data_IF_723108219581
#
_entry.id   IF_723108219581
#
_cell.length_a   1.000
_cell.length_b   1.000
_cell.length_c   1.000
_cell.angle_alpha   90.00
_cell.angle_beta   90.00
_cell.angle_gamma   90.00
#
_symmetry.space_group_name_H-M   'P 1'
#
loop_
_entity.id
_entity.type
_entity.pdbx_description
1 polymer ?
#
# COMPACT_ATOMS: atom_id res chain seq x y z
N UNK A 1 -16.84 12.48 17.41
CA UNK A 1 -16.55 13.79 16.99
C UNK A 1 -15.28 12.92 15.67
N UNK A 2 -14.33 12.36 15.89
CA UNK A 2 -13.33 12.41 15.33
C UNK A 2 -13.87 11.22 13.68
N UNK A 3 -14.62 9.89 14.56
CA UNK A 3 -15.51 8.56 14.28
C UNK A 3 -16.08 9.72 12.74
N UNK A 4 -16.71 10.51 13.15
CA UNK A 4 -17.93 11.48 12.59
C UNK A 4 -17.52 12.22 10.94
N UNK A 5 -16.32 12.25 11.19
CA UNK A 5 -15.81 12.94 9.82
C UNK A 5 -14.75 12.06 9.07
N UNK A 6 -14.41 11.11 9.36
CA UNK A 6 -13.59 10.25 8.69
C UNK A 6 -14.77 9.32 7.77
N UNK A 7 -15.87 8.70 8.75
CA UNK A 7 -17.29 8.06 8.12
C UNK A 7 -17.82 9.05 7.01
N UNK A 8 -17.69 10.26 7.31
CA UNK A 8 -18.42 11.45 6.58
C UNK A 8 -17.52 11.66 4.84
N UNK A 9 -15.91 11.94 5.09
CA UNK A 9 -15.05 11.54 4.18
C UNK A 9 -15.09 10.42 3.30
N UNK A 10 -15.12 9.23 3.85
CA UNK A 10 -15.62 7.71 3.10
C UNK A 10 -16.70 7.80 2.47
N UNK A 11 -17.39 8.12 2.87
CA UNK A 11 -18.76 8.44 2.17
C UNK A 11 -18.84 9.44 0.73
N UNK A 12 -17.91 10.83 1.12
CA UNK A 12 -17.70 11.27 0.01
C UNK A 12 -16.80 10.83 -0.95
N UNK A 13 -16.04 10.24 -0.82
CA UNK A 13 -14.98 9.25 -1.50
C UNK A 13 -15.70 8.46 -2.75
N UNK A 14 -16.66 7.78 -1.84
CA UNK A 14 -17.30 6.65 -2.31
C UNK A 14 -18.32 7.05 -3.64
N UNK A 15 -18.74 8.37 -3.06
CA UNK A 15 -19.89 8.98 -4.56
C UNK A 15 -19.18 9.54 -5.36
N UNK A 16 -17.86 10.49 -5.34
CA UNK A 16 -17.25 10.81 -6.13
C UNK A 16 -16.20 9.79 -6.65
N UNK A 17 -16.06 8.89 -6.68
CA UNK A 17 -15.76 7.31 -7.60
C UNK A 17 -16.05 6.88 -8.81
N UNK A 18 -15.40 7.29 -9.97
CA UNK A 18 -15.68 7.23 -11.35
C UNK A 18 -16.00 5.91 -11.35
N UNK A 19 -14.74 4.95 -11.45
CA UNK A 19 -14.63 2.97 -11.19
C UNK A 19 -12.65 3.52 -11.67
N UNK A 20 -12.62 2.48 -11.70
CA UNK A 20 -10.73 1.95 -11.98
C UNK A 20 -10.84 2.04 -13.74
N UNK A 21 -9.01 2.02 -14.12
CA UNK A 21 -8.93 1.76 -15.94
C UNK A 21 -7.56 1.94 -15.40
N UNK A 22 -6.99 1.30 -16.55
CA UNK A 22 -5.43 1.55 -16.97
C UNK A 22 -4.96 2.44 -18.05
N UNK A 23 -3.27 3.47 -17.46
CA UNK A 23 -3.34 4.81 -18.21
C UNK A 23 -2.38 4.17 -18.73
N UNK A 24 -1.14 4.61 -19.27
CA UNK A 24 0.11 4.76 -19.45
C UNK A 24 0.84 5.66 -18.68
N UNK A 25 1.92 5.17 -17.79
CA UNK A 25 2.60 6.14 -16.65
C UNK A 25 3.10 7.25 -17.31
N UNK A 26 3.27 7.71 -18.62
CA UNK A 26 3.89 9.23 -19.35
C UNK A 26 2.46 10.24 -19.04
N UNK A 27 1.23 9.46 -18.97
CA UNK A 27 -0.29 10.54 -18.82
C UNK A 27 -0.16 10.67 -17.44
N UNK A 28 0.10 10.81 -16.61
CA UNK A 28 0.17 10.67 -15.39
C UNK A 28 1.07 11.76 -14.73
N UNK A 29 0.34 12.93 -14.34
CA UNK A 29 1.01 14.17 -13.70
C UNK A 29 0.86 14.25 -11.80
N UNK A 30 1.78 15.07 -11.38
CA UNK A 30 1.50 15.20 -10.39
C UNK A 30 1.99 16.63 -9.91
N UNK A 31 0.94 17.52 -9.07
CA UNK A 31 1.12 18.59 -8.93
C UNK A 31 1.81 18.58 -7.73
N UNK A 32 3.69 19.05 -7.59
CA UNK A 32 4.04 19.05 -6.84
C UNK A 32 4.21 20.63 -6.14
N UNK A 33 3.23 21.41 -5.90
CA UNK A 33 3.24 22.97 -6.22
C UNK A 33 2.40 22.82 -4.72
N UNK A 34 1.63 22.10 -4.76
CA UNK A 34 0.81 21.76 -3.28
C UNK A 34 1.67 21.60 -2.07
N UNK A 35 1.67 22.54 -0.70
CA UNK A 35 1.73 22.38 -0.15
C UNK A 35 2.09 21.19 0.81
N UNK A 36 0.76 20.44 0.81
CA UNK A 36 0.59 18.96 1.04
C UNK A 36 1.50 17.74 0.29
N UNK A 37 1.87 17.82 -1.23
CA UNK A 37 2.70 17.35 -1.89
C UNK A 37 4.07 16.71 -1.18
N UNK A 38 3.70 15.22 -0.75
CA UNK A 38 5.06 14.65 0.01
C UNK A 38 6.39 14.88 -0.68
N UNK A 39 7.08 15.28 -0.71
CA UNK A 39 8.01 15.16 -1.10
C UNK A 39 8.61 13.65 -1.84
N UNK A 40 9.60 13.98 -2.81
CA UNK A 40 10.10 12.68 -3.58
C UNK A 40 10.66 12.00 -2.57
N UNK A 41 10.67 11.01 -1.46
CA UNK A 41 11.86 10.05 -1.29
C UNK A 41 12.77 9.53 -2.20
N UNK A 42 14.12 9.29 -2.75
CA UNK A 42 14.43 8.23 -3.36
C UNK A 42 14.42 6.97 -2.37
N UNK A 43 14.96 6.99 -1.21
CA UNK A 43 14.97 5.68 -0.57
C UNK A 43 13.62 4.66 -0.31
N UNK A 44 12.44 5.77 -0.52
CA UNK A 44 11.54 5.02 -0.64
C UNK A 44 11.32 4.60 -2.18
N UNK A 45 11.30 5.05 -3.27
CA UNK A 45 11.43 4.94 -4.60
C UNK A 45 12.19 3.35 -4.34
N UNK A 46 13.59 3.75 -4.31
CA UNK A 46 14.37 2.23 -4.46
C UNK A 46 14.19 1.24 -3.69
N UNK A 47 13.61 1.38 -2.46
CA UNK A 47 12.84 0.66 -2.08
C UNK A 47 11.50 -0.05 -2.82
N UNK A 48 10.71 -0.13 -3.05
CA UNK A 48 9.68 -0.01 -4.61
C UNK A 48 10.16 -0.57 -5.29
N UNK A 49 11.04 -0.17 -6.59
CA UNK A 49 11.61 -0.65 -7.02
C UNK A 49 11.87 -2.28 -6.90
N UNK A 50 12.65 -2.34 -5.92
CA UNK A 50 13.65 -3.69 -5.35
C UNK A 50 12.05 -4.53 -5.14
N UNK A 51 10.95 -4.36 -4.52
CA UNK A 51 9.51 -4.86 -4.45
C UNK A 51 9.15 -5.58 -5.98
N UNK A 52 9.26 -4.41 -6.43
CA UNK A 52 8.41 -4.72 -8.21
C UNK A 52 9.59 -6.06 -8.80
N UNK A 53 11.14 -5.70 -8.45
CA UNK A 53 11.53 -7.00 -9.57
C UNK A 53 11.29 -8.53 -8.28
N UNK A 54 11.23 -8.41 -7.27
CA UNK A 54 11.18 -9.20 -6.15
C UNK A 54 9.88 -9.89 -6.82
N UNK A 55 8.79 -9.19 -6.33
CA UNK A 55 7.59 -9.61 -6.36
C UNK A 55 6.53 -9.62 -7.80
N UNK A 56 7.36 -8.83 -8.33
CA UNK A 56 6.39 -8.19 -9.70
C UNK A 56 5.78 -6.59 -9.02
N UNK A 57 5.34 -5.83 -10.09
CA UNK A 57 4.96 -4.60 -9.87
C UNK A 57 3.39 -4.55 -9.37
N UNK A 58 2.63 -5.72 -9.16
CA UNK A 58 1.04 -5.45 -8.59
C UNK A 58 0.37 -4.24 -9.60
N UNK A 59 0.44 -3.88 -10.32
CA UNK A 59 -0.23 -2.48 -11.71
C UNK A 59 -1.34 -2.97 -11.68
N UNK A 60 -2.06 -4.38 -11.98
CA UNK A 60 -3.20 -4.75 -12.03
C UNK A 60 -3.76 -4.57 -11.00
N UNK A 61 -3.53 -4.84 -9.90
CA UNK A 61 -4.57 -4.80 -8.25
C UNK A 61 -4.89 -3.15 -8.15
N UNK A 62 -6.85 -3.32 -7.73
CA UNK A 62 -6.95 -1.79 -7.35
C UNK A 62 -6.45 -1.63 -6.04
N UNK A 63 -5.92 -2.41 -5.22
CA UNK A 63 -5.19 -2.01 -3.64
C UNK A 63 -3.97 -1.22 -4.19
N UNK A 64 -3.62 -1.15 -5.38
CA UNK A 64 -2.38 -0.72 -5.76
C UNK A 64 -2.56 0.31 -6.61
N UNK A 65 -3.88 0.82 -7.10
CA UNK A 65 -4.12 1.42 -7.97
C UNK A 65 -3.54 2.99 -7.67
N UNK A 66 -3.39 4.04 -8.34
CA UNK A 66 -3.49 5.62 -8.16
C UNK A 66 -4.06 6.28 -8.21
N UNK A 67 -4.80 7.36 -6.80
CA UNK A 67 -5.85 7.74 -7.74
C UNK A 67 -5.41 8.94 -8.03
N UNK A 68 -6.54 9.24 -9.07
CA UNK A 68 -6.21 10.44 -10.08
C UNK A 68 -7.59 11.40 -10.44
N UNK A 69 -7.61 12.61 -10.38
CA UNK A 69 -8.72 13.00 -10.70
C UNK A 69 -8.99 13.84 -12.45
N UNK A 70 -10.03 13.55 -12.73
CA UNK A 70 -10.32 13.86 -13.93
C UNK A 70 -11.85 14.63 -13.95
N UNK A 71 -12.19 15.90 -15.10
CA UNK A 71 -13.42 16.12 -15.16
C UNK A 71 -14.21 15.27 -16.16
N UNK A 72 -15.81 15.44 -15.74
CA UNK A 72 -16.78 14.57 -16.61
C UNK A 72 -16.74 14.80 -18.01
N UNK A 73 -16.38 16.43 -18.86
CA UNK A 73 -16.03 16.46 -20.16
C UNK A 73 -14.98 15.86 -20.55
N UNK A 74 -13.79 15.34 -19.71
CA UNK A 74 -12.38 14.70 -19.67
C UNK A 74 -12.96 13.16 -20.27
N UNK A 75 -13.51 12.93 -18.99
CA UNK A 75 -13.59 11.20 -18.86
C UNK A 75 -14.70 10.67 -20.27
N UNK A 76 -15.81 11.67 -20.71
CA UNK A 76 -16.55 11.25 -21.85
C UNK A 76 -15.80 11.33 -23.29
N UNK A 77 -15.12 12.17 -23.28
CA UNK A 77 -13.99 12.47 -24.21
C UNK A 77 -12.85 10.79 -24.73
N UNK A 78 -12.50 10.63 -22.93
CA UNK A 78 -11.52 9.11 -23.01
C UNK A 78 -11.98 8.55 -23.08
N UNK A 79 -13.62 7.62 -22.54
CA UNK A 79 -14.30 6.83 -23.08
C UNK A 79 -15.05 6.88 -24.32
N UNK A 80 -15.60 7.61 -25.00
CA UNK A 80 -15.62 7.31 -26.59
C UNK A 80 -14.61 7.63 -27.35
N UNK A 81 -13.33 7.80 -27.27
CA UNK A 81 -12.18 7.66 -27.84
C UNK A 81 -11.55 5.91 -27.55
N UNK A 82 -11.96 5.51 -26.50
CA UNK A 82 -11.70 4.06 -26.11
C UNK A 82 -12.60 2.87 -25.96
N UNK A 83 -13.89 3.08 -26.85
CA UNK A 83 -14.87 2.61 -26.99
C UNK A 83 -15.78 1.98 -25.90
N UNK A 84 -15.18 2.60 -24.50
CA UNK A 84 -15.94 2.18 -23.40
C UNK A 84 -17.15 2.83 -22.89
N UNK A 85 -17.81 2.41 -21.86
CA UNK A 85 -19.20 2.79 -20.89
C UNK A 85 -18.57 3.34 -19.83
N UNK A 86 -19.09 3.80 -18.82
CA UNK A 86 -18.68 3.78 -17.39
C UNK A 86 -19.00 2.96 -16.69
N UNK A 87 -20.10 1.80 -17.02
CA UNK A 87 -19.81 0.77 -16.18
C UNK A 87 -19.14 0.11 -16.59
N UNK A 88 -18.28 -0.20 -18.10
CA UNK A 88 -16.85 -1.10 -17.94
C UNK A 88 -15.91 0.12 -16.67
N UNK A 89 -15.96 1.01 -16.10
CA UNK A 89 -15.17 1.41 -15.16
C UNK A 89 -15.40 0.70 -13.98
N UNK A 90 -16.34 0.55 -13.51
CA UNK A 90 -17.24 0.08 -12.38
C UNK A 90 -17.29 -1.42 -12.29
N UNK A 91 -16.99 -2.41 -13.36
CA UNK A 91 -17.02 -3.63 -13.23
C UNK A 91 -15.51 -3.91 -12.48
N UNK A 92 -15.94 -5.06 -11.60
CA UNK A 92 -14.59 -5.43 -10.85
C UNK A 92 -14.40 -7.21 -11.52
N UNK A 93 -15.29 -7.35 -11.94
CA UNK A 93 -15.04 -9.15 -12.69
C UNK A 93 -13.60 -9.00 -14.08
N UNK A 94 -13.20 -7.96 -14.73
CA UNK A 94 -12.65 -8.02 -15.93
C UNK A 94 -11.51 -7.37 -15.76
N UNK A 95 -10.16 -7.53 -16.06
CA UNK A 95 -9.03 -6.56 -16.27
C UNK A 95 -9.72 -5.36 -16.41
N UNK A 96 -8.58 -4.30 -15.93
CA UNK A 96 -9.18 -2.91 -15.58
C UNK A 96 -9.27 -2.34 -17.07
N UNK A 97 -10.23 -1.34 -17.80
CA UNK A 97 -10.30 -1.32 -19.04
C UNK A 97 -8.65 -0.22 -19.66
N UNK A 98 -8.61 -0.56 -20.89
CA UNK A 98 -7.13 0.53 -20.70
C UNK A 98 -7.90 2.07 -21.55
N UNK A 99 -7.81 3.60 -20.81
CA UNK A 99 -7.94 4.81 -21.19
C UNK A 99 -7.22 5.15 -21.75
N UNK A 100 -7.86 5.61 -23.47
CA UNK A 100 -6.93 6.09 -24.49
C UNK A 100 -6.62 7.48 -23.98
N UNK A 101 -5.71 8.03 -23.39
CA UNK A 101 -5.57 9.50 -23.57
C UNK A 101 -4.15 9.85 -24.61
N UNK A 102 -4.81 11.60 -25.01
CA UNK A 102 -4.17 12.21 -26.26
C UNK A 102 -2.87 12.55 -25.66
N UNK A 103 -1.78 12.99 -26.64
CA UNK A 103 -0.41 13.51 -26.35
C UNK A 103 -0.43 14.48 -25.57
N UNK A 104 -1.30 15.03 -25.58
CA UNK A 104 -1.80 16.69 -24.95
C UNK A 104 -2.28 16.69 -23.54
N UNK A 105 -3.08 14.89 -23.83
CA UNK A 105 -4.20 14.90 -22.05
C UNK A 105 -3.46 14.37 -21.12
N UNK A 106 -3.47 14.78 -19.51
CA UNK A 106 -2.52 14.09 -18.93
C UNK A 106 -4.12 13.93 -17.76
N UNK A 107 -3.25 12.98 -16.72
CA UNK A 107 -4.65 12.64 -15.18
C UNK A 107 -3.66 13.32 -14.14
N UNK A 108 -4.41 14.45 -13.28
CA UNK A 108 -3.80 15.23 -12.10
C UNK A 108 -3.89 13.70 -11.21
N UNK A 109 -2.60 13.19 -10.29
CA UNK A 109 -2.65 12.03 -9.43
C UNK A 109 -2.52 12.94 -8.51
N UNK A 110 -3.64 12.64 -7.36
CA UNK A 110 -3.72 13.37 -5.47
C UNK A 110 -2.28 12.67 -4.90
N UNK A 111 -2.34 11.32 -5.55
CA UNK A 111 -0.98 10.56 -4.48
C UNK A 111 -0.28 9.43 -5.72
N UNK A 112 0.68 8.85 -4.60
CA UNK A 112 1.18 7.72 -5.53
C UNK A 112 2.81 8.25 -6.34
N UNK A 113 3.52 9.26 -5.58
CA UNK A 113 4.42 9.76 -6.33
C UNK A 113 5.33 8.82 -6.44
N UNK A 114 5.76 8.07 -4.68
CA UNK A 114 6.98 7.14 -5.16
C UNK A 114 6.81 5.80 -5.87
N UNK A 115 5.66 5.78 -6.16
CA UNK A 115 4.56 4.38 -6.54
C UNK A 115 5.15 4.33 -8.53
N UNK A 116 4.62 5.82 -8.75
CA UNK A 116 5.03 6.17 -10.16
C UNK A 116 6.22 6.01 -10.78
N UNK A 117 7.18 6.41 -9.52
CA UNK A 117 8.30 6.91 -9.97
C UNK A 117 9.01 5.72 -10.38
N UNK A 118 8.78 4.90 -9.19
CA UNK A 118 9.25 3.29 -9.01
C UNK A 118 9.30 2.12 -10.36
N UNK A 119 7.78 2.65 -10.81
CA UNK A 119 7.20 2.14 -11.92
C UNK A 119 7.95 2.61 -12.86
N UNK A 120 8.17 4.00 -13.98
CA UNK A 120 8.67 4.28 -14.47
C UNK A 120 10.22 4.10 -14.60
N UNK A 121 11.08 3.37 -13.42
CA UNK A 121 12.23 2.89 -13.29
C UNK A 121 12.04 1.60 -13.93
N UNK A 122 11.07 1.11 -13.50
CA UNK A 122 11.23 -0.82 -13.36
C UNK A 122 11.05 -1.04 -14.80
N UNK A 123 9.65 -0.27 -15.63
CA UNK A 123 9.26 -0.26 -16.68
C UNK A 123 10.19 0.35 -17.93
N UNK A 124 11.52 1.14 -17.12
CA UNK A 124 12.43 2.29 -18.51
C UNK A 124 12.78 1.32 -19.48
N UNK A 125 12.87 -0.52 -19.36
CA UNK A 125 13.58 -1.39 -20.42
C UNK A 125 12.90 -2.36 -21.03
N UNK A 126 11.24 -1.87 -20.58
CA UNK A 126 10.06 -2.80 -21.50
C UNK A 126 9.52 -1.74 -22.47
N UNK A 127 8.75 -2.66 -23.61
CA UNK A 127 7.93 -1.51 -24.72
C UNK A 127 7.02 -1.06 -24.09
N UNK A 128 6.92 -0.04 -24.72
CA UNK A 128 6.48 1.34 -24.42
C UNK A 128 4.31 0.81 -24.40
N UNK A 129 3.35 -0.66 -24.50
CA UNK A 129 2.44 -1.55 -24.67
C UNK A 129 2.60 -1.87 -22.95
N UNK A 130 3.42 -1.89 -22.45
CA UNK A 130 3.68 -2.76 -20.91
C UNK A 130 3.84 -1.62 -19.83
N UNK A 131 3.89 -0.13 -20.38
CA UNK A 131 4.28 1.03 -19.63
C UNK A 131 3.18 1.95 -18.86
N UNK A 132 2.30 0.88 -18.37
CA UNK A 132 0.84 1.32 -17.61
C UNK A 132 0.83 0.93 -16.49
N UNK A 133 -0.32 1.68 -15.84
CA UNK A 133 -0.80 1.17 -14.11
C UNK A 133 -1.96 1.46 -14.48
N UNK A 134 -2.88 1.05 -13.43
CA UNK A 134 -3.95 1.18 -12.76
C UNK A 134 -4.59 2.06 -11.75
N UNK A 135 -5.43 3.12 -12.63
CA UNK A 135 -5.44 4.42 -11.98
C UNK A 135 -7.22 3.51 -10.91
N UNK A 136 -7.18 5.02 -9.98
CA UNK A 136 -8.54 4.56 -9.42
C UNK A 136 -8.96 6.39 -9.70
N UNK A 137 -9.98 6.30 -10.61
CA UNK A 137 -10.63 8.16 -11.27
C UNK A 137 -11.43 8.35 -10.16
N UNK A 138 -11.62 9.39 -9.52
CA UNK A 138 -12.01 10.17 -8.91
C UNK A 138 -12.88 11.60 -9.93
N UNK A 139 -13.86 12.11 -9.49
CA UNK A 139 -14.43 13.31 -10.19
C UNK A 139 -14.52 14.57 -9.56
N UNK A 140 -13.47 15.40 -10.29
CA UNK A 140 -12.54 16.53 -9.71
C UNK A 140 -13.79 17.71 -9.25
N UNK A 141 -14.93 17.52 -9.97
CA UNK A 141 -16.34 18.49 -9.37
C UNK A 141 -16.86 18.04 -8.22
N UNK A 142 -16.70 16.78 -8.28
CA UNK A 142 -17.93 16.38 -7.04
C UNK A 142 -17.02 15.75 -5.66
N UNK A 143 -15.56 15.76 -6.09
CA UNK A 143 -15.08 15.10 -4.45
C UNK A 143 -14.11 16.88 -3.83
N UNK A 144 -14.86 17.41 -2.68
CA UNK A 144 -14.89 18.06 -1.69
C UNK A 144 -13.75 17.99 -1.62
N UNK A 145 -13.27 19.55 -0.90
CA UNK A 145 -11.88 19.93 -1.07
C UNK A 145 -11.35 19.29 0.62
N UNK A 146 -11.93 18.57 1.04
CA UNK A 146 -11.04 17.75 2.73
C UNK A 146 -11.31 16.15 2.30
N UNK A 147 -12.08 16.06 1.09
CA UNK A 147 -12.16 14.41 0.56
C UNK A 147 -10.42 14.38 -0.04
N UNK A 148 -10.70 15.41 -1.15
CA UNK A 148 -9.33 15.73 -2.01
C UNK A 148 -8.11 15.61 -0.81
N UNK A 149 -8.12 16.19 0.12
CA UNK A 149 -6.61 16.72 1.16
C UNK A 149 -6.45 15.27 2.09
N UNK A 150 -7.53 14.57 2.01
CA UNK A 150 -7.16 13.34 3.29
C UNK A 150 -6.52 11.96 1.56
N UNK A 151 -7.30 12.77 0.60
CA UNK A 151 -6.22 11.37 -0.50
C UNK A 151 -5.06 12.20 -0.86
N UNK A 152 -4.69 13.15 -0.64
CA UNK A 152 -3.54 13.53 -1.28
C UNK A 152 -2.70 13.82 -0.22
N UNK A 153 -3.02 13.93 1.05
CA UNK A 153 -2.19 13.39 2.29
C UNK A 153 -1.54 11.74 2.34
N UNK A 154 -2.56 11.22 1.45
CA UNK A 154 -2.21 9.63 1.64
C UNK A 154 -2.69 9.30 2.82
N UNK A 155 -3.92 9.92 3.63
CA UNK A 155 -4.30 9.56 4.69
C UNK A 155 -5.68 8.57 4.49
N UNK A 156 -6.20 9.01 2.82
CA UNK A 156 -6.76 7.35 2.58
C UNK A 156 -6.32 6.20 2.51
N UNK A 157 -6.61 5.57 3.09
CA UNK A 157 -7.06 4.06 2.33
C UNK A 157 -6.52 3.75 1.22
N UNK A 158 -5.14 3.50 1.30
CA UNK A 158 -4.94 2.58 1.08
C UNK A 158 -5.13 1.14 2.03
N UNK A 159 -6.26 0.35 1.55
CA UNK A 159 -6.66 -0.41 2.91
C UNK A 159 -5.18 -1.29 3.25
N UNK A 160 -4.07 -1.23 3.12
CA UNK A 160 -2.81 -1.83 3.67
C UNK A 160 -2.43 -0.55 4.56
N UNK A 161 -2.40 0.08 4.94
CA UNK A 161 -1.53 0.76 6.31
C UNK A 161 -1.68 0.05 7.57
N UNK A 162 -1.14 -1.00 7.11
CA UNK A 162 -0.92 -2.28 8.64
C UNK A 162 0.81 -1.68 8.87
N UNK A 163 0.05 -2.01 10.15
CA UNK A 163 1.33 -1.50 10.76
C UNK A 163 2.39 -2.76 11.22
N UNK A 164 3.82 -2.36 11.58
CA UNK A 164 4.64 -3.14 11.44
C UNK A 164 4.38 -4.66 12.06
N UNK A 165 3.36 -4.97 13.10
CA UNK A 165 2.78 -5.91 13.80
C UNK A 165 2.15 -6.79 13.16
N UNK A 166 0.82 -6.11 11.75
CA UNK A 166 0.17 -7.05 11.40
C UNK A 166 0.85 -7.45 10.39
N UNK A 167 1.82 -6.95 9.61
CA UNK A 167 2.84 -7.51 8.46
C UNK A 167 3.86 -8.56 8.97
N UNK A 168 4.27 -8.26 9.98
CA UNK A 168 5.35 -9.83 10.54
C UNK A 168 4.03 -10.62 10.68
N UNK A 169 2.79 -10.27 11.59
CA UNK A 169 1.58 -11.50 11.73
C UNK A 169 1.40 -12.09 9.99
N UNK A 170 0.82 -11.55 9.10
CA UNK A 170 0.99 -11.73 7.67
C UNK A 170 1.64 -12.73 7.14
N UNK A 171 3.60 -12.31 7.18
CA UNK A 171 4.59 -13.49 7.31
C UNK A 171 4.81 -14.68 7.71
N UNK A 172 4.08 -14.37 9.18
CA UNK A 172 3.80 -15.46 9.89
C UNK A 172 2.93 -16.54 9.24
N UNK A 173 1.64 -16.28 9.34
CA UNK A 173 0.30 -16.78 8.72
C UNK A 173 1.01 -17.51 7.56
N UNK A 174 1.81 -16.66 6.56
CA UNK A 174 2.09 -17.47 5.06
C UNK A 174 3.45 -18.56 5.19
N UNK A 175 4.32 -18.30 6.83
CA UNK A 175 5.18 -19.44 7.04
C UNK A 175 4.72 -20.44 6.97
N UNK A 176 3.48 -20.74 7.78
CA UNK A 176 2.32 -21.94 8.36
C UNK A 176 1.80 -22.14 7.49
N UNK A 177 1.32 -21.60 6.04
CA UNK A 177 0.79 -22.20 5.30
C UNK A 177 1.66 -22.14 3.85
N UNK A 178 2.90 -22.88 4.38
CA UNK A 178 3.92 -22.77 3.13
C UNK A 178 3.78 -21.86 2.15
N UNK A 179 2.79 -20.90 2.12
CA UNK A 179 2.97 -19.62 0.83
C UNK A 179 4.18 -18.99 0.35
N UNK A 180 5.03 -19.14 -0.03
CA UNK A 180 6.07 -18.55 -0.54
C UNK A 180 5.59 -17.09 -0.93
N UNK A 181 5.16 -16.86 -2.01
CA UNK A 181 4.74 -16.23 -2.35
C UNK A 181 4.29 -14.80 -1.99
N UNK A 182 2.89 -14.96 -1.15
CA UNK A 182 2.78 -14.66 -0.50
C UNK A 182 3.98 -13.83 0.90
N UNK A 183 4.40 -14.78 1.22
CA UNK A 183 5.31 -14.71 2.37
C UNK A 183 6.83 -13.42 1.72
N UNK A 184 6.90 -13.69 0.46
CA UNK A 184 7.95 -12.91 -0.50
C UNK A 184 7.64 -11.28 -0.21
N UNK A 185 6.01 -11.49 -0.70
CA UNK A 185 4.96 -9.93 -0.77
C UNK A 185 4.78 -9.10 0.44
N UNK A 186 4.65 -9.82 1.48
CA UNK A 186 4.97 -9.74 2.47
C UNK A 186 6.03 -8.94 3.17
N UNK A 187 6.92 -9.62 3.03
CA UNK A 187 8.52 -9.65 3.19
C UNK A 187 9.00 -7.78 2.62
N UNK A 188 8.48 -7.71 0.89
CA UNK A 188 8.85 -6.80 0.83
C UNK A 188 8.10 -5.32 0.84
N UNK A 189 6.62 -5.75 0.75
CA UNK A 189 5.68 -4.69 1.93
C UNK A 189 6.54 -3.52 2.90
N UNK A 190 6.81 -4.31 4.01
CA UNK A 190 6.80 -3.15 5.08
C UNK A 190 8.24 -2.83 5.75
N UNK A 191 9.43 -3.51 5.13
CA UNK A 191 11.06 -3.75 6.09
C UNK A 191 11.80 -2.84 4.95
N UNK A 192 11.86 -1.58 5.69
CA UNK A 192 13.45 -0.97 5.70
C UNK A 192 14.51 -1.83 5.86
N UNK A 193 15.54 -1.93 5.28
CA UNK A 193 16.65 -2.65 5.23
C UNK A 193 17.12 -3.06 6.46
N UNK A 194 16.52 -2.33 7.42
CA UNK A 194 17.18 -2.24 8.90
C UNK A 194 15.91 -3.48 9.45
N UNK A 195 14.57 -3.12 9.62
CA UNK A 195 13.20 -3.96 10.19
C UNK A 195 13.90 -5.61 8.99
N UNK A 196 13.97 -5.39 8.09
CA UNK A 196 14.04 -7.19 7.52
C UNK A 196 15.40 -7.27 8.04
N UNK A 197 16.45 -6.46 8.63
CA UNK A 197 17.21 -7.41 9.51
C UNK A 197 16.67 -8.40 10.64
N UNK A 198 16.00 -7.05 11.95
CA UNK A 198 15.15 -6.96 12.70
C UNK A 198 14.64 -8.47 12.75
N UNK A 199 13.35 -8.54 11.71
CA UNK A 199 12.62 -9.85 11.63
C UNK A 199 13.51 -10.95 11.34
N UNK A 200 14.59 -11.04 10.61
CA UNK A 200 15.43 -12.14 10.03
C UNK A 200 15.87 -12.51 11.11
N UNK A 201 16.51 -12.12 12.06
CA UNK A 201 17.17 -12.20 13.51
C UNK A 201 16.61 -12.54 14.45
N UNK A 202 15.30 -12.43 14.69
CA UNK A 202 14.30 -13.14 15.30
C UNK A 202 13.99 -14.44 15.63
N UNK A 203 13.56 -14.70 13.56
CA UNK A 203 13.37 -15.92 13.31
C UNK A 203 14.91 -16.87 12.86
N UNK A 204 15.92 -16.31 12.89
CA UNK A 204 17.14 -17.78 12.83
C UNK A 204 17.99 -17.63 14.05
N UNK A 205 17.77 -16.64 14.90
CA UNK A 205 18.83 -17.01 16.26
C UNK A 205 18.22 -17.88 17.16
N UNK A 206 18.57 -18.53 17.62
CA UNK A 206 17.99 -19.49 18.84
C UNK A 206 17.70 -18.68 19.89
N UNK A 207 18.61 -17.80 20.47
CA UNK A 207 17.93 -17.23 21.72
C UNK A 207 16.73 -15.96 21.50
N UNK A 208 15.96 -15.93 20.56
CA UNK A 208 14.97 -15.67 20.31
C UNK A 208 13.23 -16.59 20.37
N UNK A 209 13.74 -17.98 20.28
CA UNK A 209 12.74 -19.11 20.61
C UNK A 209 11.49 -18.77 20.75
N UNK A 210 11.88 -18.72 22.50
CA UNK A 210 10.80 -18.57 23.33
C UNK A 210 9.97 -17.16 23.03
N UNK A 211 10.23 -16.34 23.09
CA UNK A 211 9.71 -14.61 22.33
C UNK A 211 9.03 -14.98 20.80
N UNK A 212 9.82 -15.96 19.73
CA UNK A 212 8.58 -16.24 18.83
C UNK A 212 8.10 -17.24 19.28
N UNK A 213 7.80 -18.01 19.81
CA UNK A 213 6.76 -19.20 20.06
C UNK A 213 5.48 -18.31 20.86
N UNK A 214 5.99 -17.31 21.64
CA UNK A 214 5.06 -16.83 22.61
C UNK A 214 4.35 -15.81 20.95
N UNK A 215 5.01 -15.05 20.27
CA UNK A 215 4.25 -14.34 19.31
C UNK A 215 3.38 -15.28 18.39
N UNK A 216 3.61 -16.32 18.01
CA UNK A 216 3.42 -17.22 17.00
C UNK A 216 2.07 -17.72 17.91
N UNK A 217 1.77 -18.22 19.13
CA UNK A 217 0.42 -18.28 19.70
C UNK A 217 -0.25 -17.25 20.11
N UNK A 218 0.12 -15.92 19.48
CA UNK A 218 -0.76 -14.72 19.54
C UNK A 218 -1.33 -14.70 18.40
N UNK A 219 -0.49 -15.42 17.19
CA UNK A 219 -1.38 -14.91 15.97
C UNK A 219 -2.69 -15.25 15.39
N UNK A 220 -3.80 -15.51 16.40
CA UNK A 220 -5.12 -15.68 16.24
C UNK A 220 -6.06 -14.48 16.55
N UNK A 221 -5.08 -14.15 17.80
CA UNK A 221 -5.52 -12.46 17.90
C UNK A 221 -5.04 -11.10 17.30
N UNK A 222 -5.91 -10.79 15.84
CA UNK A 222 -5.78 -9.41 15.27
C UNK A 222 -5.62 -8.35 15.95
N UNK A 223 -6.46 -8.64 16.62
CA UNK A 223 -6.13 -6.73 17.40
C UNK A 223 -4.71 -5.93 18.16
N UNK A 224 -4.14 -7.28 19.19
CA UNK A 224 -3.10 -6.80 19.25
C UNK A 224 -1.71 -6.58 18.89
N UNK A 225 -1.41 -7.26 17.42
CA UNK A 225 -0.83 -6.61 16.16
C UNK A 225 -1.06 -5.60 15.65
N UNK A 226 -2.11 -4.37 15.96
CA UNK A 226 -2.43 -3.22 15.61
C UNK A 226 -0.99 -1.97 16.22
N UNK A 227 -1.10 -2.95 17.93
CA UNK A 227 0.07 -1.75 18.86
C UNK A 227 1.26 -2.46 18.70
N UNK A 228 1.92 -3.05 17.83
CA UNK A 228 3.08 -4.09 17.63
C UNK A 228 3.67 -3.51 17.09
N UNK A 229 4.51 -2.37 17.51
CA UNK A 229 5.87 -1.74 16.66
C UNK A 229 7.22 -2.47 16.53
N UNK A 230 7.67 -3.09 15.20
CA UNK A 230 8.65 -3.74 15.13
C UNK A 230 10.08 -2.89 15.19
N UNK A 231 10.07 -1.48 15.45
CA UNK A 231 11.15 -0.64 15.80
C UNK A 231 11.28 -0.73 17.74
N UNK A 232 10.65 -1.79 18.06
CA UNK A 232 10.65 -1.81 19.34
C UNK A 232 11.45 -3.00 19.87
N UNK A 233 11.76 -4.16 19.01
CA UNK A 233 12.62 -5.36 18.48
C UNK A 233 13.95 -4.76 18.57
N UNK A 234 14.42 -3.64 18.31
CA UNK A 234 15.93 -3.41 17.60
C UNK A 234 15.96 -3.03 19.72
N UNK A 235 14.97 -2.42 20.52
CA UNK A 235 15.66 -2.48 21.74
C UNK A 235 15.81 -3.27 22.67
N UNK A 236 14.96 -4.36 22.18
CA UNK A 236 14.98 -5.68 22.84
C UNK A 236 16.18 -6.29 22.48
N UNK A 237 16.57 -6.20 21.04
CA UNK A 237 17.67 -6.94 20.66
C UNK A 237 19.14 -6.19 21.10
N UNK A 238 18.91 -5.24 21.45
CA UNK A 238 20.68 -4.57 22.42
C UNK A 238 20.40 -4.47 23.55
N UNK A 239 19.76 -4.59 24.38
CA UNK A 239 19.51 -4.93 25.88
C UNK A 239 20.12 -6.26 26.03
N UNK A 240 20.64 -7.47 24.89
CA UNK A 240 21.67 -8.29 25.42
C UNK A 240 21.12 -9.16 26.30
N UNK A 241 19.83 -9.79 27.39
CA UNK A 241 19.30 -10.06 28.32
C UNK A 241 18.18 -10.49 27.93
N UNK A 242 18.22 -12.17 27.18
CA UNK A 242 17.37 -12.95 26.83
C UNK A 242 16.94 -13.03 27.93
N UNK A 243 17.23 -13.40 29.12
CA UNK A 243 16.79 -13.82 30.49
C UNK A 243 15.51 -13.49 30.99
N UNK A 244 15.44 -11.64 30.89
CA UNK A 244 14.82 -11.15 31.65
C UNK A 244 13.57 -10.91 30.57
N UNK A 245 13.03 -11.25 29.37
CA UNK A 245 12.37 -11.25 28.30
C UNK A 245 11.48 -12.88 28.12
N UNK A 246 12.38 -14.02 28.76
CA UNK A 246 12.17 -15.38 28.52
C UNK A 246 10.83 -15.03 30.35
N UNK A 247 11.83 -14.48 31.52
CA UNK A 247 10.41 -14.43 32.47
C UNK A 247 8.92 -13.47 32.92
N UNK A 248 9.40 -12.78 31.72
CA UNK A 248 7.71 -12.03 31.62
C UNK A 248 6.46 -12.87 30.90
N UNK A 249 6.72 -13.61 29.56
CA UNK A 249 6.06 -14.26 28.86
C UNK A 249 5.18 -15.24 29.39
N UNK A 250 5.24 -15.74 30.48
CA UNK A 250 4.51 -16.34 31.58
C UNK A 250 3.57 -15.98 32.07
N UNK A 251 3.77 -14.74 32.65
CA UNK A 251 3.04 -13.97 33.54
C UNK A 251 1.84 -13.14 32.66
N UNK A 252 2.16 -13.24 31.57
CA UNK A 252 1.19 -12.13 30.56
C UNK A 252 0.35 -13.34 30.17
N UNK A 253 0.42 -14.56 30.56
CA UNK A 253 -0.80 -15.46 29.92
C UNK A 253 -1.63 -15.92 31.31
N UNK A 254 -0.72 -15.95 32.65
CA UNK A 254 -1.80 -15.84 33.76
C UNK A 254 -2.52 -14.93 34.25
N UNK A 255 -2.55 -13.79 33.27
CA UNK A 255 -3.54 -12.93 33.67
C UNK A 255 -4.91 -12.69 33.05
N UNK A 256 -5.30 -14.31 32.55
CA UNK A 256 -6.16 -14.22 31.33
C UNK A 256 -7.00 -15.56 32.31
N UNK A 257 -7.18 -15.66 33.20
CA UNK A 257 -8.45 -16.14 33.95
C UNK A 257 -9.32 -16.08 34.71
#
# INVERSE_FOLDING_TARGET
MAGDHEQNNTAARAEARLGIGRVALNRLRFNHESPTARMLDQSNVDRLVDVFKEVGCNNRDAEHSIPVVITRDQLHRVLQRSGLSEADLRSNDHEPPYLKLRKKEALSCLHGQHRHAAACHFFRHRPREDRWWTVTLYDRDALFTDARRDIAAGHSTSVWSFCGGEVYRHIQLATQRRDRRQRKQWKCRILTKQKRYDVRRLRHFPQYRELRDALDSLLPFRALWKGLRLGTLRRKFALRSPEVSTAVAPRLLETTN
#
